data_IF_852993284088
#
_entry.id   IF_852993284088
#
_cell.length_a   1.000
_cell.length_b   1.000
_cell.length_c   1.000
_cell.angle_alpha   90.00
_cell.angle_beta   90.00
_cell.angle_gamma   90.00
#
_symmetry.space_group_name_H-M   'P 1'
#
loop_
_entity.id
_entity.type
_entity.pdbx_description
1 polymer ?
#
# COMPACT_ATOMS: atom_id res chain seq x y z
N UNK A 1 6.89 5.68 7.11
CA UNK A 1 6.43 4.19 8.36
C UNK A 1 7.13 3.19 7.87
N UNK A 2 8.51 3.29 9.21
CA UNK A 2 8.97 1.96 9.48
C UNK A 2 8.16 0.81 9.22
N UNK A 3 8.68 -0.54 9.03
CA UNK A 3 8.21 -2.04 9.13
C UNK A 3 8.37 -2.01 10.37
N UNK A 4 9.59 -1.46 11.12
CA UNK A 4 9.70 -1.61 12.75
C UNK A 4 9.01 0.02 14.16
N UNK A 5 7.98 0.41 13.18
CA UNK A 5 7.05 1.40 13.85
C UNK A 5 6.25 0.63 14.71
N UNK A 6 5.97 -0.86 14.25
CA UNK A 6 4.56 -2.13 14.75
C UNK A 6 5.29 -3.36 15.41
N UNK A 7 4.84 -3.66 16.58
CA UNK A 7 5.84 -4.86 17.26
C UNK A 7 5.55 -5.02 18.62
N UNK A 8 5.81 -6.00 18.98
CA UNK A 8 6.24 -6.21 20.78
C UNK A 8 7.92 -6.01 20.64
N UNK A 9 8.25 -5.31 21.67
CA UNK A 9 10.20 -5.40 21.61
C UNK A 9 10.02 -6.75 22.53
N UNK A 10 11.35 -7.71 21.98
CA UNK A 10 12.12 -8.47 22.53
C UNK A 10 13.10 -8.17 23.78
N UNK A 11 13.21 -8.79 24.37
CA UNK A 11 14.64 -8.79 25.24
C UNK A 11 15.63 -9.95 24.67
N UNK A 12 16.78 -9.69 25.07
CA UNK A 12 18.25 -10.58 24.45
C UNK A 12 18.13 -11.47 24.90
N UNK A 13 17.30 -12.18 26.67
CA UNK A 13 17.02 -13.21 27.50
C UNK A 13 15.78 -14.15 26.47
N UNK A 14 14.85 -13.39 25.81
CA UNK A 14 13.69 -14.45 24.79
C UNK A 14 14.68 -14.64 23.84
N UNK A 15 15.40 -13.66 23.38
CA UNK A 15 15.74 -14.13 22.10
C UNK A 15 16.87 -15.56 22.18
N UNK A 16 17.63 -15.46 23.44
CA UNK A 16 18.58 -16.29 23.49
C UNK A 16 18.02 -17.90 23.75
N UNK A 17 16.80 -17.94 24.33
CA UNK A 17 15.78 -18.87 24.95
C UNK A 17 15.25 -19.35 23.76
N UNK A 18 15.01 -18.48 22.43
CA UNK A 18 14.57 -19.00 21.60
C UNK A 18 15.84 -19.64 20.31
N UNK A 19 16.59 -18.86 20.61
CA UNK A 19 17.83 -19.65 19.51
C UNK A 19 18.48 -21.28 20.46
N UNK A 20 18.18 -21.64 21.71
CA UNK A 20 18.52 -22.81 22.35
C UNK A 20 17.12 -23.59 21.80
N UNK A 21 15.93 -23.09 21.63
CA UNK A 21 14.63 -23.89 21.35
C UNK A 21 15.00 -24.26 20.00
N UNK A 22 15.00 -23.60 19.37
CA UNK A 22 15.93 -23.82 17.59
C UNK A 22 17.03 -25.05 17.56
N UNK A 23 18.05 -24.47 17.91
CA UNK A 23 19.18 -25.60 18.37
C UNK A 23 18.51 -27.09 18.46
N UNK A 24 17.50 -26.92 19.65
CA UNK A 24 16.93 -28.75 20.28
C UNK A 24 16.25 -29.19 18.83
N UNK A 25 15.38 -28.18 18.11
CA UNK A 25 14.17 -28.71 17.32
C UNK A 25 15.64 -29.31 16.66
N UNK A 26 16.09 -28.81 15.96
CA UNK A 26 17.10 -28.93 14.50
C UNK A 26 17.84 -30.08 14.66
N UNK A 27 18.38 -30.56 16.15
CA UNK A 27 19.05 -31.38 16.81
C UNK A 27 18.16 -32.88 17.11
N UNK A 28 16.75 -32.20 17.13
CA UNK A 28 15.63 -33.51 17.32
C UNK A 28 15.29 -33.83 16.03
N UNK A 29 14.51 -33.05 14.62
CA UNK A 29 14.91 -33.28 13.59
C UNK A 29 15.78 -34.20 12.74
N UNK A 30 17.01 -34.12 12.90
CA UNK A 30 18.55 -34.69 11.85
C UNK A 30 18.20 -35.88 12.56
N UNK A 31 18.24 -36.26 14.18
CA UNK A 31 17.79 -38.02 14.43
C UNK A 31 16.77 -38.34 14.18
N UNK A 32 15.60 -37.85 13.78
CA UNK A 32 13.86 -38.78 13.74
C UNK A 32 14.35 -38.98 12.08
N UNK A 33 14.54 -37.80 11.46
CA UNK A 33 14.68 -37.99 9.86
C UNK A 33 16.37 -38.42 9.67
N UNK A 34 16.94 -39.11 9.69
CA UNK A 34 18.69 -40.05 9.70
C UNK A 34 19.05 -39.58 8.07
N UNK A 35 18.06 -40.26 7.46
CA UNK A 35 17.87 -40.46 5.84
C UNK A 35 17.66 -38.90 5.04
N UNK A 36 17.47 -37.67 5.79
CA UNK A 36 17.08 -36.56 5.13
C UNK A 36 17.89 -35.61 5.12
N UNK A 37 17.43 -34.36 4.57
CA UNK A 37 18.17 -32.93 4.66
C UNK A 37 17.11 -32.18 5.54
N UNK A 38 17.22 -31.58 6.99
CA UNK A 38 16.95 -30.90 7.31
C UNK A 38 17.08 -29.29 6.87
N UNK A 39 15.65 -28.15 6.87
CA UNK A 39 16.29 -26.99 6.26
C UNK A 39 15.50 -26.59 7.74
N UNK A 40 16.07 -25.51 8.25
CA UNK A 40 15.42 -24.26 9.09
C UNK A 40 15.68 -22.61 8.54
N UNK A 41 14.85 -21.95 8.50
CA UNK A 41 14.75 -21.06 8.09
C UNK A 41 14.22 -19.40 9.28
N UNK A 42 15.01 -18.95 8.99
CA UNK A 42 14.35 -17.15 9.91
C UNK A 42 14.73 -16.39 9.38
N UNK A 43 14.40 -15.27 9.63
CA UNK A 43 14.58 -14.10 9.43
C UNK A 43 15.79 -13.49 9.62
N UNK A 44 16.79 -13.02 9.26
CA UNK A 44 18.00 -11.81 10.52
C UNK A 44 17.51 -10.50 10.70
N UNK A 45 16.83 -10.15 11.30
CA UNK A 45 16.38 -8.58 11.76
C UNK A 45 17.50 -8.06 13.19
N UNK A 46 17.71 -7.05 12.96
CA UNK A 46 18.30 -6.32 14.01
C UNK A 46 17.31 -5.63 14.96
N UNK A 47 18.04 -5.45 16.25
CA UNK A 47 17.16 -4.71 17.30
C UNK A 47 15.94 -5.73 17.70
N UNK A 48 15.28 -4.45 18.45
CA UNK A 48 14.29 -5.41 19.19
C UNK A 48 13.29 -5.75 18.78
N UNK A 49 12.65 -5.28 17.89
CA UNK A 49 11.43 -6.22 16.93
C UNK A 49 11.78 -6.98 16.29
N UNK A 50 11.05 -8.15 16.28
CA UNK A 50 12.14 -9.64 15.89
C UNK A 50 10.60 -10.12 14.73
N UNK A 51 9.33 -9.93 15.16
CA UNK A 51 8.13 -10.09 14.61
C UNK A 51 6.97 -8.99 14.56
N UNK A 52 6.36 -8.88 13.69
CA UNK A 52 4.96 -7.87 13.36
C UNK A 52 4.46 -8.93 11.84
N UNK A 53 3.34 -8.50 11.91
CA UNK A 53 2.62 -8.54 10.43
C UNK A 53 2.94 -8.52 9.09
N UNK A 54 4.06 -7.44 8.96
CA UNK A 54 5.12 -7.21 7.75
C UNK A 54 5.94 -8.32 7.85
N UNK A 55 6.53 -8.09 8.76
CA UNK A 55 7.66 -9.72 8.75
C UNK A 55 7.03 -10.86 8.87
N UNK A 56 5.75 -11.37 9.38
CA UNK A 56 5.57 -12.61 9.02
C UNK A 56 5.04 -12.65 7.64
N UNK A 57 3.92 -11.40 6.90
CA UNK A 57 4.54 -11.81 5.63
C UNK A 57 5.26 -11.76 4.88
N UNK A 58 6.69 -10.98 4.80
CA UNK A 58 7.80 -10.87 4.38
C UNK A 58 7.99 -12.76 3.99
N UNK A 59 8.06 -12.99 5.71
CA UNK A 59 8.63 -14.27 5.75
C UNK A 59 7.94 -15.67 5.19
N UNK A 60 7.09 -15.23 4.85
CA UNK A 60 5.46 -16.52 4.71
C UNK A 60 5.43 -16.58 2.90
N UNK A 61 5.76 -15.19 2.49
CA UNK A 61 5.94 -15.25 1.05
C UNK A 61 7.62 -15.49 0.35
N UNK A 62 8.37 -15.59 1.10
CA UNK A 62 9.47 -15.64 0.59
C UNK A 62 10.16 -17.56 0.99
N UNK A 63 9.11 -17.82 2.06
CA UNK A 63 9.42 -18.92 2.70
C UNK A 63 8.71 -20.28 1.28
N UNK A 64 7.43 -19.88 0.94
CA UNK A 64 6.79 -20.14 -0.19
C UNK A 64 7.79 -20.35 -1.34
N UNK A 65 8.24 -19.58 -1.97
CA UNK A 65 8.65 -19.36 -2.67
C UNK A 65 9.96 -19.98 -2.77
N UNK A 66 10.35 -19.83 -1.70
CA UNK A 66 12.22 -20.98 -1.52
C UNK A 66 11.49 -22.89 -1.72
N UNK A 67 10.31 -22.91 -0.72
CA UNK A 67 10.00 -24.15 -0.62
C UNK A 67 9.64 -24.46 -2.25
N UNK A 68 9.11 -23.76 -3.38
CA UNK A 68 8.68 -24.11 -4.63
C UNK A 68 9.79 -24.10 -5.48
N UNK A 69 10.56 -23.54 -4.98
CA UNK A 69 11.90 -23.40 -5.65
C UNK A 69 12.84 -24.87 -5.38
N UNK A 70 12.78 -25.62 -4.85
CA UNK A 70 12.97 -27.28 -4.16
C UNK A 70 12.79 -27.51 -5.11
N UNK A 71 13.43 -28.54 -6.05
CA UNK A 71 13.29 -29.74 -6.80
C UNK A 71 13.22 -30.96 -6.29
N UNK A 72 12.69 -30.81 -4.88
CA UNK A 72 12.72 -32.25 -4.21
C UNK A 72 11.16 -32.73 -3.49
N UNK A 73 11.08 -33.78 -3.11
CA UNK A 73 10.10 -33.92 -2.08
C UNK A 73 9.83 -33.46 -0.87
N UNK A 74 8.78 -32.58 -0.08
CA UNK A 74 8.94 -32.09 1.32
C UNK A 74 7.80 -33.56 1.85
N UNK A 75 8.32 -33.52 3.02
CA UNK A 75 7.78 -34.74 3.34
C UNK A 75 7.12 -34.06 4.68
N UNK A 76 7.95 -33.22 5.49
CA UNK A 76 7.22 -32.42 6.83
C UNK A 76 7.63 -31.26 6.97
N UNK A 77 6.66 -30.39 7.12
CA UNK A 77 6.83 -29.02 7.27
C UNK A 77 6.28 -28.37 8.94
N UNK A 78 6.67 -27.38 9.19
CA UNK A 78 6.54 -26.91 10.72
C UNK A 78 7.11 -25.30 10.50
N UNK A 79 5.30 -24.67 10.65
CA UNK A 79 5.59 -23.21 10.70
C UNK A 79 5.42 -22.74 11.76
N UNK A 80 6.17 -21.64 12.53
CA UNK A 80 6.16 -20.90 13.59
C UNK A 80 5.77 -19.14 12.97
N UNK A 81 4.96 -18.68 12.59
CA UNK A 81 4.67 -17.72 12.29
C UNK A 81 4.88 -16.50 12.85
N UNK A 82 4.10 -16.44 14.52
CA UNK A 82 3.26 -15.86 15.45
C UNK A 82 4.73 -15.98 16.56
N UNK A 83 5.58 -16.28 16.69
CA UNK A 83 6.83 -16.49 17.63
C UNK A 83 7.01 -14.73 17.56
N UNK A 84 6.82 -14.23 18.93
CA UNK A 84 7.73 -12.77 19.24
C UNK A 84 9.05 -12.60 19.04
N UNK A 85 9.68 -13.66 18.78
CA UNK A 85 11.50 -13.70 18.66
C UNK A 85 11.20 -14.03 16.53
N UNK A 86 10.61 -13.87 16.33
CA UNK A 86 10.50 -14.19 14.72
C UNK A 86 9.83 -15.24 14.08
N UNK A 87 9.57 -14.71 12.93
CA UNK A 87 8.93 -16.05 12.07
C UNK A 87 10.01 -17.45 12.28
N UNK A 88 9.43 -18.33 11.94
CA UNK A 88 10.32 -19.81 12.02
C UNK A 88 9.75 -20.84 11.25
N UNK A 89 9.96 -20.97 10.38
CA UNK A 89 10.21 -22.88 9.30
C UNK A 89 11.20 -23.92 9.34
N UNK A 90 10.72 -24.76 9.35
CA UNK A 90 11.36 -26.10 9.39
C UNK A 90 11.22 -27.29 8.10
N UNK A 91 11.83 -27.83 7.43
CA UNK A 91 10.74 -28.72 6.54
C UNK A 91 12.37 -29.84 6.49
N UNK A 92 11.39 -31.41 6.14
CA UNK A 92 12.87 -32.38 5.74
C UNK A 92 12.62 -32.34 4.58
N UNK A 93 13.40 -32.57 3.38
CA UNK A 93 13.77 -32.90 2.17
C UNK A 93 14.48 -34.07 1.75
N UNK A 94 14.24 -34.91 0.80
CA UNK A 94 14.98 -35.72 -0.08
C UNK A 94 15.98 -35.15 -0.71
N UNK A 95 16.79 -35.49 -0.79
CA UNK A 95 18.29 -34.85 -2.50
C UNK A 95 19.75 -35.04 -2.24
N UNK A 96 20.44 -33.73 -2.44
CA UNK A 96 21.82 -34.15 -2.24
C UNK A 96 21.94 -32.82 -1.72
N UNK A 97 22.31 -32.86 -0.34
CA UNK A 97 23.01 -31.71 0.65
C UNK A 97 23.64 -30.48 0.07
N UNK A 98 24.34 -30.91 -1.02
CA UNK A 98 25.07 -29.44 -1.63
C UNK A 98 24.54 -28.65 -2.71
N UNK A 99 23.13 -29.59 -3.51
CA UNK A 99 22.51 -29.07 -4.32
C UNK A 99 21.14 -28.34 -3.28
N UNK A 100 20.58 -28.85 -2.06
CA UNK A 100 19.72 -28.23 -1.31
C UNK A 100 20.34 -26.62 -0.43
N UNK A 101 21.12 -26.33 -0.35
CA UNK A 101 22.23 -25.65 -0.25
C UNK A 101 22.80 -24.30 -0.97
N UNK A 102 22.91 -25.47 -2.12
CA UNK A 102 23.44 -24.25 -3.40
C UNK A 102 21.69 -23.00 -3.57
N UNK A 103 20.70 -23.90 -3.81
CA UNK A 103 19.59 -23.09 -3.92
C UNK A 103 18.92 -22.28 -2.91
N UNK A 104 19.48 -22.79 -1.36
CA UNK A 104 19.08 -21.47 -0.72
C UNK A 104 20.28 -20.46 -0.09
N UNK A 105 21.02 -20.69 -0.85
CA UNK A 105 22.39 -20.04 -1.36
C UNK A 105 21.62 -18.51 -1.85
N UNK A 106 21.28 -19.30 -3.49
CA UNK A 106 21.07 -18.29 -4.43
C UNK A 106 19.01 -17.81 -4.35
N UNK A 107 18.53 -18.50 -3.58
CA UNK A 107 17.39 -17.83 -3.00
C UNK A 107 18.04 -16.38 -2.47
N UNK A 108 19.00 -16.74 -0.92
CA UNK A 108 19.49 -15.30 -0.43
C UNK A 108 19.86 -14.41 -1.26
N UNK A 109 20.56 -14.61 -2.42
CA UNK A 109 21.46 -13.61 -3.11
C UNK A 109 20.35 -13.32 -4.08
N UNK A 110 18.88 -13.72 -4.76
CA UNK A 110 18.30 -13.63 -6.02
C UNK A 110 16.78 -13.47 -6.03
N UNK A 111 16.52 -13.71 -4.21
CA UNK A 111 14.93 -13.28 -4.50
C UNK A 111 15.00 -12.12 -3.89
N UNK A 112 14.17 -10.40 -3.93
CA UNK A 112 14.15 -9.77 -3.50
C UNK A 112 14.21 -9.23 -2.12
N UNK A 113 13.92 -10.06 -1.25
CA UNK A 113 14.16 -9.61 0.47
C UNK A 113 15.12 -11.03 0.91
N UNK A 114 15.41 -11.74 -0.53
CA UNK A 114 16.25 -12.85 0.49
C UNK A 114 17.36 -12.50 1.20
N UNK A 115 18.22 -11.50 1.09
CA UNK A 115 18.57 -10.96 2.29
C UNK A 115 18.59 -11.12 3.75
N UNK A 116 17.19 -10.95 3.95
CA UNK A 116 16.70 -10.54 5.29
C UNK A 116 16.85 -12.24 5.71
N UNK A 117 16.53 -13.22 4.49
CA UNK A 117 16.20 -14.55 5.34
C UNK A 117 17.54 -15.30 6.20
N UNK A 118 17.61 -16.14 6.57
CA UNK A 118 18.85 -16.78 7.16
C UNK A 118 18.40 -18.78 7.25
N UNK A 119 18.71 -19.41 6.22
CA UNK A 119 18.54 -20.46 5.59
C UNK A 119 19.64 -21.58 5.88
N UNK A 120 19.61 -22.21 7.31
CA UNK A 120 20.50 -23.49 7.21
C UNK A 120 19.76 -24.68 7.21
N UNK A 121 20.96 -25.68 6.28
CA UNK A 121 20.66 -26.77 5.73
C UNK A 121 21.79 -27.81 5.90
N UNK A 122 20.85 -28.71 6.92
CA UNK A 122 22.05 -29.72 7.66
C UNK A 122 21.62 -31.13 7.34
N UNK A 123 22.33 -32.04 7.97
CA UNK A 123 21.77 -33.35 7.61
C UNK A 123 22.48 -34.53 8.75
N UNK A 124 21.58 -35.33 8.94
CA UNK A 124 22.58 -36.48 10.04
C UNK A 124 23.60 -36.78 9.71
N UNK A 125 24.81 -37.15 11.04
CA UNK A 125 26.09 -37.93 10.45
C UNK A 125 27.11 -37.43 10.03
N UNK A 126 26.45 -35.73 10.07
CA UNK A 126 27.64 -34.65 10.11
C UNK A 126 27.49 -33.77 11.38
N UNK A 127 27.47 -34.28 12.42
CA UNK A 127 27.42 -33.82 13.43
C UNK A 127 28.36 -32.29 13.70
N UNK A 128 29.58 -32.29 13.48
CA UNK A 128 30.44 -31.34 14.09
C UNK A 128 30.48 -30.25 12.27
N UNK A 129 29.93 -30.50 11.38
CA UNK A 129 30.53 -29.99 10.14
C UNK A 129 29.23 -29.80 9.27
N UNK A 130 28.70 -28.06 9.30
CA UNK A 130 27.88 -27.39 8.63
C UNK A 130 28.44 -26.77 6.98
N UNK A 131 27.92 -27.34 6.18
CA UNK A 131 28.70 -27.40 4.31
C UNK A 131 28.27 -25.54 4.50
N UNK A 132 29.24 -24.82 4.38
CA UNK A 132 29.07 -23.48 4.32
C UNK A 132 29.13 -23.00 2.97
N UNK A 133 28.55 -21.83 2.51
CA UNK A 133 29.05 -20.82 1.40
C UNK A 133 30.39 -21.11 0.84
N UNK A 134 31.26 -21.01 1.38
CA UNK A 134 32.77 -20.96 0.27
C UNK A 134 33.01 -22.20 0.17
N UNK A 135 32.59 -23.54 0.62
CA UNK A 135 33.07 -24.87 0.33
C UNK A 135 32.04 -24.98 -1.22
N UNK A 136 31.15 -24.20 -1.22
CA UNK A 136 30.06 -24.34 -2.52
C UNK A 136 30.66 -23.28 -3.21
N UNK A 137 31.95 -22.84 -2.84
CA UNK A 137 32.28 -21.35 -4.21
C UNK A 137 31.71 -20.06 -4.39
N UNK A 138 31.24 -20.08 -3.00
CA UNK A 138 30.06 -18.65 -3.12
C UNK A 138 31.38 -18.07 -2.21
N UNK A 139 31.19 -16.65 -2.56
CA UNK A 139 31.79 -15.41 -1.61
C UNK A 139 31.36 -15.12 -0.24
N UNK A 140 31.78 -15.25 1.23
CA UNK A 140 31.00 -14.41 2.42
C UNK A 140 29.75 -13.66 2.10
N UNK A 141 28.99 -13.84 2.74
CA UNK A 141 28.04 -13.08 3.63
C UNK A 141 28.10 -11.52 3.47
N UNK A 142 27.72 -10.65 2.37
CA UNK A 142 28.43 -8.89 2.68
C UNK A 142 27.49 -8.38 3.74
N UNK A 143 27.77 -7.39 4.21
CA UNK A 143 27.33 -6.53 5.33
C UNK A 143 25.77 -6.06 4.39
N UNK A 144 24.56 -5.64 4.37
CA UNK A 144 23.22 -5.27 3.94
C UNK A 144 23.99 -3.65 3.50
N UNK A 145 24.58 -2.86 4.56
CA UNK A 145 24.86 -1.26 4.54
C UNK A 145 26.01 -1.05 3.84
N UNK A 146 27.05 -1.82 3.84
CA UNK A 146 28.53 -1.36 3.54
C UNK A 146 28.97 -2.23 2.43
N UNK A 147 28.53 -3.26 2.57
CA UNK A 147 29.28 -4.27 1.23
C UNK A 147 30.32 -4.97 2.05
N UNK A 148 31.05 -4.87 3.58
CA UNK A 148 31.99 -5.47 3.80
C UNK A 148 31.04 -6.97 4.34
N UNK A 149 32.56 -7.94 4.80
CA UNK A 149 31.92 -9.21 4.88
C UNK A 149 30.92 -9.15 6.29
N UNK A 150 30.05 -9.72 6.63
CA UNK A 150 28.65 -9.31 7.75
C UNK A 150 28.96 -9.90 8.85
N UNK A 151 29.88 -10.83 9.17
CA UNK A 151 30.42 -11.05 10.49
C UNK A 151 31.34 -10.03 11.21
N UNK A 152 32.24 -9.27 10.23
CA UNK A 152 33.13 -8.52 10.55
C UNK A 152 32.42 -7.02 11.11
N UNK A 153 31.41 -6.62 10.44
CA UNK A 153 30.73 -5.49 11.01
C UNK A 153 29.70 -5.54 11.84
N UNK A 154 29.12 -6.52 12.16
CA UNK A 154 28.42 -7.40 13.42
C UNK A 154 29.49 -7.59 14.69
N UNK A 155 30.51 -7.90 14.38
CA UNK A 155 31.71 -7.89 15.98
C UNK A 155 32.13 -6.80 15.84
N UNK A 156 32.90 -5.66 14.73
CA UNK A 156 33.02 -4.61 15.13
C UNK A 156 31.82 -3.33 15.52
N UNK A 157 30.44 -3.60 15.50
CA UNK A 157 29.68 -2.72 15.60
C UNK A 157 29.51 -1.69 14.80
N UNK A 158 29.98 -1.39 13.18
CA UNK A 158 30.00 -0.67 12.54
C UNK A 158 28.95 0.30 12.16
N UNK A 159 27.66 -0.30 12.20
CA UNK A 159 26.61 0.26 11.49
C UNK A 159 25.03 0.40 13.55
N UNK A 160 24.94 1.40 12.96
CA UNK A 160 24.00 1.90 14.36
C UNK A 160 22.57 0.88 13.57
N UNK A 161 21.50 0.52 14.62
CA UNK A 161 20.37 0.24 14.49
C UNK A 161 19.52 1.00 13.56
N UNK A 162 19.25 2.44 13.42
CA UNK A 162 18.96 3.26 12.72
C UNK A 162 19.12 3.26 10.99
N UNK A 163 20.58 2.80 10.78
CA UNK A 163 21.08 2.69 9.48
C UNK A 163 20.53 1.35 8.90
N UNK A 164 20.52 0.33 10.02
CA UNK A 164 19.90 -0.97 9.47
C UNK A 164 18.26 -1.10 9.25
N UNK A 165 17.84 -0.35 10.02
CA UNK A 165 16.55 -0.27 9.76
C UNK A 165 15.93 0.49 8.26
N UNK A 166 16.41 2.03 8.33
CA UNK A 166 16.89 2.10 6.97
C UNK A 166 16.67 1.38 5.75
N UNK A 167 17.49 0.81 5.54
CA UNK A 167 18.26 -0.26 4.57
C UNK A 167 17.32 -1.36 4.34
N UNK A 168 16.90 -1.93 5.27
CA UNK A 168 15.49 -2.68 5.27
C UNK A 168 14.11 -2.41 4.83
N UNK A 169 13.98 -0.73 5.38
CA UNK A 169 12.78 -0.30 5.02
C UNK A 169 12.85 -0.29 3.37
N UNK A 170 13.73 0.57 2.96
CA UNK A 170 14.61 -0.14 1.47
C UNK A 170 14.28 -0.51 0.54
N UNK A 171 14.69 -1.52 1.15
CA UNK A 171 14.28 -3.00 0.49
C UNK A 171 13.14 -3.82 0.42
N UNK A 172 12.25 -3.36 1.42
CA UNK A 172 10.65 -3.75 1.58
C UNK A 172 9.89 -2.71 0.67
N UNK A 173 10.33 -1.55 0.25
CA UNK A 173 9.70 -0.60 0.08
C UNK A 173 10.22 -1.13 -1.81
N UNK A 174 11.61 -1.11 -1.91
CA UNK A 174 11.78 -1.89 -3.71
C UNK A 174 11.33 -3.64 -3.97
N UNK A 175 11.18 -4.18 -2.89
CA UNK A 175 10.57 -5.75 -3.55
C UNK A 175 8.62 -4.97 -3.46
N UNK A 176 7.97 -4.23 -2.80
CA UNK A 176 6.41 -4.50 -2.79
C UNK A 176 6.62 -3.16 -4.26
N UNK A 177 7.45 -2.48 -4.48
CA UNK A 177 6.79 -1.43 -5.16
C UNK A 177 6.77 -1.63 -6.39
N UNK A 178 6.04 -2.89 -6.88
CA UNK A 178 6.11 -3.07 -8.59
C UNK A 178 4.73 -2.62 -9.20
N UNK A 179 5.63 -1.69 -10.36
CA UNK A 179 5.04 -1.13 -11.24
C UNK A 179 3.54 -1.63 -11.31
N UNK A 180 2.57 -1.24 -11.31
CA UNK A 180 1.15 -1.91 -11.79
C UNK A 180 0.62 -1.81 -12.88
N UNK A 181 0.18 -3.00 -13.30
CA UNK A 181 -0.20 -3.51 -14.49
C UNK A 181 -1.64 -3.01 -15.35
N UNK A 182 -2.31 -2.49 -15.94
CA UNK A 182 -3.73 -2.43 -16.31
C UNK A 182 -3.78 -3.75 -17.77
N UNK A 183 -4.74 -4.40 -16.90
CA UNK A 183 -4.99 -5.28 -18.30
C UNK A 183 -6.14 -4.68 -18.82
N UNK A 184 -6.16 -5.01 -20.63
CA UNK A 184 -7.27 -5.03 -20.58
C UNK A 184 -8.63 -5.60 -20.93
N UNK A 185 -9.41 -4.33 -19.72
CA UNK A 185 -10.77 -5.11 -19.06
C UNK A 185 -12.01 -4.71 -20.21
N UNK A 186 -12.85 -5.35 -19.98
CA UNK A 186 -14.34 -5.20 -19.80
C UNK A 186 -14.83 -3.57 -19.85
N UNK A 187 -15.49 -3.00 -20.31
CA UNK A 187 -16.30 -2.06 -20.04
C UNK A 187 -17.32 -2.06 -18.29
N UNK A 188 -17.64 -3.20 -18.49
CA UNK A 188 -18.41 -3.53 -17.40
C UNK A 188 -17.30 -4.19 -15.80
N UNK A 189 -16.03 -4.44 -16.24
CA UNK A 189 -15.38 -4.71 -15.37
C UNK A 189 -15.11 -3.42 -14.72
N UNK A 190 -14.52 -2.45 -15.43
CA UNK A 190 -13.95 -1.12 -15.04
C UNK A 190 -15.20 -0.08 -14.55
N UNK A 191 -16.24 -0.04 -15.43
CA UNK A 191 -17.16 0.42 -14.62
C UNK A 191 -17.89 -0.08 -13.20
N UNK A 192 -17.78 -1.41 -12.56
CA UNK A 192 -18.12 -2.30 -11.46
C UNK A 192 -17.12 -1.81 -10.59
N UNK A 193 -15.69 -1.90 -11.05
CA UNK A 193 -14.78 -1.18 -10.27
C UNK A 193 -14.78 -0.19 -9.51
N UNK A 194 -15.00 0.92 -10.72
CA UNK A 194 -15.06 2.38 -10.33
C UNK A 194 -16.01 2.68 -8.59
N UNK A 195 -17.62 2.12 -9.44
CA UNK A 195 -18.48 2.19 -8.62
C UNK A 195 -18.26 1.49 -7.09
N UNK A 196 -17.50 0.50 -7.16
CA UNK A 196 -16.70 -0.45 -5.93
C UNK A 196 -16.17 0.68 -4.97
N UNK A 197 -15.38 1.53 -5.79
CA UNK A 197 -14.44 2.55 -5.26
C UNK A 197 -15.35 3.32 -4.62
N UNK A 198 -16.32 3.82 -4.78
CA UNK A 198 -17.40 4.98 -4.17
C UNK A 198 -17.70 4.16 -3.12
N UNK A 199 -18.45 2.86 -3.09
CA UNK A 199 -19.26 2.37 -2.08
C UNK A 199 -18.50 1.78 -1.20
N UNK A 200 -17.36 1.73 -1.22
CA UNK A 200 -16.36 0.69 -0.17
C UNK A 200 -15.97 1.83 0.25
N UNK A 201 -15.74 2.94 0.06
CA UNK A 201 -15.31 4.15 0.46
C UNK A 201 -16.00 4.60 1.77
N UNK A 202 -17.31 4.77 1.30
CA UNK A 202 -19.40 5.15 2.54
C UNK A 202 -18.66 4.14 3.26
N UNK A 203 -18.61 2.52 2.81
CA UNK A 203 -18.98 1.95 3.99
C UNK A 203 -17.77 1.91 4.80
N UNK A 204 -16.66 2.36 4.80
CA UNK A 204 -15.70 2.08 5.89
C UNK A 204 -16.18 3.31 7.08
N UNK A 205 -15.25 2.49 8.31
CA UNK A 205 -16.10 3.19 9.96
C UNK A 205 -14.90 2.50 10.49
N UNK A 206 -14.37 3.77 11.56
CA UNK A 206 -14.98 5.12 11.26
C UNK A 206 -13.87 5.91 10.91
N UNK A 207 -13.98 7.24 9.78
CA UNK A 207 -13.67 8.13 9.11
C UNK A 207 -13.52 9.53 9.88
N UNK A 208 -12.30 10.06 9.76
CA UNK A 208 -12.71 11.77 10.72
C UNK A 208 -13.03 12.48 9.81
N UNK A 209 -14.09 12.70 10.50
CA UNK A 209 -15.19 14.01 9.86
C UNK A 209 -16.49 13.75 8.81
N UNK A 210 -16.15 12.25 8.16
CA UNK A 210 -16.19 11.86 6.99
C UNK A 210 -18.04 10.96 7.14
N UNK A 211 -18.95 10.82 5.88
CA UNK A 211 -19.82 10.26 6.18
C UNK A 211 -19.67 8.54 6.15
N UNK A 212 -20.15 7.80 7.27
CA UNK A 212 -19.93 6.72 6.61
C UNK A 212 -21.30 5.82 7.18
N UNK A 213 -21.31 4.57 7.73
CA UNK A 213 -22.40 3.88 8.35
C UNK A 213 -22.83 3.97 9.35
N UNK A 214 -22.35 4.18 10.35
CA UNK A 214 -22.65 4.92 11.59
C UNK A 214 -22.98 6.59 11.60
N UNK A 215 -22.42 7.52 11.13
CA UNK A 215 -22.28 8.87 11.42
C UNK A 215 -22.25 9.33 10.01
N UNK A 216 -22.99 11.22 10.32
CA UNK A 216 -22.77 11.73 9.18
C UNK A 216 -21.56 12.65 9.46
N UNK A 217 -20.23 12.25 10.09
CA UNK A 217 -19.54 13.06 10.45
C UNK A 217 -19.61 14.41 10.45
N UNK A 218 -18.93 15.56 10.08
CA UNK A 218 -18.65 16.94 9.87
C UNK A 218 -19.91 17.19 9.18
N UNK A 219 -20.87 16.34 8.73
CA UNK A 219 -22.26 16.92 7.87
C UNK A 219 -23.48 17.45 8.22
N UNK A 220 -24.49 17.84 7.91
CA UNK A 220 -25.76 17.85 8.57
C UNK A 220 -26.71 17.71 7.35
N UNK A 221 -26.19 17.76 6.19
CA UNK A 221 -26.99 17.47 5.02
C UNK A 221 -26.79 16.57 4.24
N UNK A 222 -26.28 15.36 4.20
CA UNK A 222 -26.09 14.13 3.86
C UNK A 222 -25.65 12.83 4.58
N UNK A 223 -26.10 11.81 4.47
CA UNK A 223 -25.89 10.56 4.49
C UNK A 223 -25.48 9.59 3.77
N UNK A 224 -24.91 8.31 4.75
CA UNK A 224 -24.63 7.04 3.90
C UNK A 224 -25.44 6.44 2.82
N UNK A 225 -26.60 6.69 2.61
CA UNK A 225 -27.99 6.10 1.56
C UNK A 225 -27.48 7.27 0.47
N UNK A 226 -27.47 8.79 0.91
CA UNK A 226 -27.14 9.43 -0.27
C UNK A 226 -26.04 9.08 -0.87
N UNK A 227 -25.06 8.99 -0.55
CA UNK A 227 -23.58 8.69 -1.03
C UNK A 227 -23.92 7.51 -2.00
N UNK A 228 -24.92 6.46 -2.04
CA UNK A 228 -24.91 5.27 -2.73
C UNK A 228 -25.92 5.44 -3.80
N UNK A 229 -27.06 6.21 -3.37
CA UNK A 229 -27.77 6.48 -4.50
C UNK A 229 -27.21 7.69 -5.44
N UNK A 230 -26.09 8.32 -5.39
CA UNK A 230 -25.36 9.27 -5.97
C UNK A 230 -23.92 8.33 -6.23
N UNK A 231 -23.63 7.97 -5.85
CA UNK A 231 -22.38 6.02 -6.35
C UNK A 231 -23.68 5.72 -7.82
N UNK A 232 -24.83 5.40 -7.20
CA UNK A 232 -25.47 4.72 -8.59
C UNK A 232 -26.19 5.81 -9.48
N UNK A 233 -26.35 6.67 -9.36
CA UNK A 233 -26.49 7.50 -10.24
C UNK A 233 -25.51 7.73 -11.93
N UNK A 234 -24.03 7.63 -11.12
CA UNK A 234 -22.70 7.67 -11.84
C UNK A 234 -22.42 6.79 -12.58
N UNK A 235 -22.90 5.35 -12.51
CA UNK A 235 -22.67 4.51 -13.42
C UNK A 235 -23.02 4.43 -15.07
N UNK A 236 -24.12 5.35 -15.48
CA UNK A 236 -24.09 6.30 -17.28
C UNK A 236 -23.22 7.19 -17.31
N UNK A 237 -22.55 7.93 -16.38
CA UNK A 237 -21.37 9.05 -17.01
C UNK A 237 -19.91 7.93 -16.99
N UNK A 238 -19.32 6.95 -16.39
CA UNK A 238 -18.64 6.22 -16.18
C UNK A 238 -18.75 5.08 -17.27
N UNK A 239 -19.78 4.39 -17.84
CA UNK A 239 -20.29 4.17 -19.01
C UNK A 239 -19.95 4.64 -20.14
N UNK A 240 -20.08 6.25 -20.20
CA UNK A 240 -19.38 7.50 -21.38
C UNK A 240 -17.80 7.38 -21.27
N UNK A 241 -17.32 7.59 -20.26
CA UNK A 241 -16.17 7.64 -19.82
C UNK A 241 -15.11 6.88 -20.30
N UNK A 242 -15.73 5.47 -19.87
CA UNK A 242 -14.88 4.21 -20.21
C UNK A 242 -14.91 4.45 -22.37
N UNK A 243 -16.24 4.71 -22.40
CA UNK A 243 -16.34 4.74 -24.29
C UNK A 243 -15.28 5.77 -24.74
N UNK A 244 -15.07 6.91 -24.65
CA UNK A 244 -15.14 8.16 -25.11
C UNK A 244 -12.89 7.72 -24.80
N UNK A 245 -12.66 6.87 -23.53
CA UNK A 245 -11.17 6.27 -23.90
C UNK A 245 -10.90 5.07 -24.77
N UNK A 246 -11.87 4.58 -24.35
CA UNK A 246 -11.47 3.28 -25.98
C UNK A 246 -11.64 3.57 -27.07
N UNK A 247 -12.29 4.43 -27.74
CA UNK A 247 -12.98 4.46 -28.77
C UNK A 247 -12.16 5.50 -29.63
N UNK A 248 -11.10 6.59 -28.48
CA UNK A 248 -10.58 7.82 -29.07
C UNK A 248 -9.06 7.48 -30.17
N UNK A 249 -9.59 7.73 -31.20
CA UNK A 249 -8.07 7.96 -32.17
C UNK A 249 -7.23 9.06 -32.54
N UNK A 250 -7.42 9.93 -32.07
CA UNK A 250 -7.22 11.24 -32.24
C UNK A 250 -5.58 10.85 -31.72
N UNK A 251 -4.87 11.99 -31.94
CA UNK A 251 -3.41 12.19 -31.20
C UNK A 251 -3.51 13.25 -29.95
N UNK A 252 -4.61 14.43 -29.96
CA UNK A 252 -4.37 15.59 -28.96
C UNK A 252 -5.29 14.91 -28.25
N UNK A 253 -4.90 14.90 -26.99
CA UNK A 253 -5.68 14.17 -25.75
C UNK A 253 -6.60 15.46 -25.14
N UNK A 254 -6.15 16.63 -25.28
CA UNK A 254 -6.97 17.68 -24.87
C UNK A 254 -8.13 17.59 -25.57
N UNK A 255 -8.45 17.12 -26.78
CA UNK A 255 -9.98 17.05 -27.05
C UNK A 255 -10.71 15.94 -26.40
N UNK A 256 -10.15 14.33 -26.44
CA UNK A 256 -10.81 13.44 -25.10
C UNK A 256 -11.10 14.47 -23.75
N UNK A 257 -9.99 15.13 -23.12
CA UNK A 257 -10.78 15.38 -21.80
C UNK A 257 -11.65 16.81 -22.27
N UNK A 258 -11.91 17.61 -23.12
CA UNK A 258 -12.66 18.20 -23.12
C UNK A 258 -14.65 17.51 -23.91
N UNK A 259 -14.03 16.17 -24.39
CA UNK A 259 -15.36 15.60 -24.76
C UNK A 259 -15.87 15.10 -23.03
N UNK A 260 -14.57 14.75 -22.22
CA UNK A 260 -15.15 14.19 -21.18
C UNK A 260 -15.63 14.82 -20.27
N UNK A 261 -15.37 16.11 -19.92
CA UNK A 261 -15.56 17.38 -19.17
C UNK A 261 -17.17 17.57 -19.62
N UNK A 262 -17.51 17.42 -20.49
CA UNK A 262 -18.97 17.56 -20.98
C UNK A 262 -19.89 17.01 -20.54
N UNK A 263 -19.71 15.45 -20.40
CA UNK A 263 -20.47 14.28 -20.26
C UNK A 263 -20.40 14.80 -18.44
N UNK A 264 -18.84 15.29 -17.80
CA UNK A 264 -18.90 15.51 -16.13
C UNK A 264 -19.81 16.35 -15.76
N UNK A 265 -20.06 17.34 -16.42
CA UNK A 265 -20.85 18.62 -16.22
C UNK A 265 -22.09 17.87 -16.19
N UNK A 266 -23.13 17.18 -16.97
CA UNK A 266 -23.77 16.49 -17.27
C UNK A 266 -24.42 15.64 -15.65
N UNK A 267 -22.96 14.82 -15.46
CA UNK A 267 -22.86 13.70 -14.14
C UNK A 267 -23.30 14.17 -12.63
N UNK A 268 -22.60 15.81 -12.67
CA UNK A 268 -22.72 16.57 -11.86
C UNK A 268 -24.23 16.93 -11.60
N UNK A 269 -24.92 17.09 -12.28
CA UNK A 269 -26.40 17.11 -12.43
C UNK A 269 -26.99 16.54 -12.28
N UNK A 270 -26.85 15.48 -12.72
CA UNK A 270 -27.32 13.83 -12.50
C UNK A 270 -27.16 13.80 -10.74
N UNK A 271 -25.49 13.68 -10.20
CA UNK A 271 -25.57 13.55 -8.96
C UNK A 271 -26.59 14.66 -8.18
N UNK A 272 -26.36 16.11 -8.68
CA UNK A 272 -27.52 16.79 -8.03
C UNK A 272 -28.81 16.30 -7.75
N UNK A 273 -29.54 16.00 -9.26
CA UNK A 273 -30.64 15.06 -8.98
C UNK A 273 -31.31 14.14 -7.81
N UNK A 274 -29.82 12.92 -7.58
CA UNK A 274 -30.38 12.18 -6.84
C UNK A 274 -30.02 12.39 -5.62
N UNK A 275 -29.49 13.49 -5.34
CA UNK A 275 -29.10 13.93 -3.85
C UNK A 275 -29.70 15.30 -3.22
N UNK A 276 -30.62 15.42 -3.66
CA UNK A 276 -31.54 16.98 -3.24
C UNK A 276 -30.78 18.16 -3.29
N UNK A 277 -29.69 18.14 -4.53
CA UNK A 277 -29.21 19.05 -4.63
C UNK A 277 -27.17 19.14 -3.77
N UNK A 278 -27.47 18.41 -2.95
CA UNK A 278 -26.31 17.97 -2.34
C UNK A 278 -24.89 17.79 -2.74
N UNK A 279 -23.79 18.39 -2.76
CA UNK A 279 -22.74 17.98 -3.47
C UNK A 279 -22.13 16.50 -2.38
N UNK A 280 -22.39 15.37 -3.03
CA UNK A 280 -21.34 14.31 -2.66
C UNK A 280 -20.20 13.85 -2.97
N UNK A 281 -20.24 13.67 -4.56
CA UNK A 281 -19.67 13.22 -5.61
C UNK A 281 -18.84 13.99 -6.37
N UNK A 282 -18.49 15.72 -6.58
CA UNK A 282 -18.17 16.28 -7.37
C UNK A 282 -16.44 15.79 -7.86
N UNK A 283 -15.71 15.79 -6.37
CA UNK A 283 -14.50 15.44 -6.82
C UNK A 283 -13.95 14.11 -7.57
N UNK A 284 -14.96 13.43 -7.40
CA UNK A 284 -14.91 12.11 -7.47
C UNK A 284 -15.43 11.84 -9.22
N UNK A 285 -16.21 12.80 -9.51
CA UNK A 285 -16.71 12.75 -11.09
C UNK A 285 -16.04 13.23 -11.77
N UNK A 286 -14.80 14.13 -11.15
CA UNK A 286 -14.08 14.46 -12.30
C UNK A 286 -12.58 13.85 -11.76
N UNK A 287 -12.36 13.35 -10.67
CA UNK A 287 -11.50 12.31 -10.62
C UNK A 287 -11.26 10.73 -11.25
N UNK A 288 -12.52 9.96 -11.03
CA UNK A 288 -12.41 8.64 -11.90
C UNK A 288 -13.10 9.25 -13.52
N UNK A 289 -13.85 9.74 -13.42
CA UNK A 289 -13.87 10.28 -15.28
C UNK A 289 -12.39 10.18 -15.98
N UNK A 290 -11.55 11.32 -15.32
CA UNK A 290 -10.32 11.10 -15.75
C UNK A 290 -9.47 9.12 -15.87
N UNK A 291 -9.39 8.90 -14.73
CA UNK A 291 -8.65 7.82 -14.55
C UNK A 291 -9.31 6.82 -15.75
N UNK A 292 -10.86 6.81 -15.53
CA UNK A 292 -11.58 5.49 -16.06
C UNK A 292 -11.17 5.68 -17.83
N UNK A 293 -11.11 6.78 -18.30
CA UNK A 293 -11.14 7.37 -19.69
C UNK A 293 -9.58 6.78 -20.17
N UNK A 294 -8.54 7.87 -19.17
CA UNK A 294 -7.19 7.11 -19.53
C UNK A 294 -6.89 5.99 -18.96
N UNK A 295 -7.34 4.59 -18.35
CA UNK A 295 -7.11 3.40 -18.72
C UNK A 295 -7.97 2.76 -19.91
N UNK A 296 -9.33 3.20 -20.34
CA UNK A 296 -9.46 2.72 -21.23
C UNK A 296 -8.89 2.96 -22.47
N UNK A 297 -8.01 4.37 -22.67
CA UNK A 297 -7.14 4.31 -23.91
C UNK A 297 -5.78 4.12 -23.80
N UNK A 298 -5.24 4.23 -22.51
CA UNK A 298 -3.82 3.62 -22.71
C UNK A 298 -4.02 1.76 -22.78
N UNK A 299 -5.69 0.97 -22.43
CA UNK A 299 -5.13 -0.09 -22.70
C UNK A 299 -6.53 -0.90 -23.71
N UNK A 300 -6.64 -0.02 -24.69
CA UNK A 300 -6.86 -0.26 -26.01
C UNK A 300 -6.48 -1.54 -27.12
N UNK A 301 -4.97 -1.14 -26.77
CA UNK A 301 -4.02 -2.32 -27.90
C UNK A 301 -3.47 -3.43 -27.09
N UNK A 302 -4.01 -3.79 -25.79
CA UNK A 302 -3.37 -4.34 -24.68
C UNK A 302 -3.23 -3.73 -23.40
N UNK A 303 -2.56 -4.38 -22.61
CA UNK A 303 -2.30 -3.94 -21.06
C UNK A 303 -1.16 -2.37 -21.23
N UNK A 304 -1.23 -2.13 -20.17
CA UNK A 304 -0.42 -0.64 -19.80
C UNK A 304 -0.12 -0.62 -18.43
N UNK A 305 1.28 -0.08 -17.93
CA UNK A 305 1.66 0.51 -16.94
C UNK A 305 1.01 1.93 -16.04
N UNK A 306 1.28 1.58 -14.91
CA UNK A 306 1.01 2.65 -14.04
C UNK A 306 1.14 4.04 -14.81
N UNK A 307 2.74 3.73 -14.94
CA UNK A 307 3.37 5.32 -15.75
C UNK A 307 2.92 5.89 -16.72
N UNK A 308 2.68 5.01 -17.84
CA UNK A 308 1.64 5.11 -19.18
C UNK A 308 0.57 6.00 -19.05
N UNK A 309 -0.52 5.34 -17.55
CA UNK A 309 -1.60 5.60 -17.73
C UNK A 309 -1.84 7.00 -17.05
N UNK A 310 -0.81 7.30 -16.15
CA UNK A 310 -0.49 9.20 -15.55
C UNK A 310 -0.04 9.57 -16.54
N UNK A 311 0.97 9.46 -18.05
CA UNK A 311 1.67 9.67 -18.75
C UNK A 311 -0.04 10.56 -19.85
N UNK A 312 -1.28 9.81 -20.29
CA UNK A 312 -1.91 9.55 -20.28
C UNK A 312 -2.49 10.94 -19.77
N UNK A 313 -3.29 10.69 -18.29
CA UNK A 313 -4.28 11.77 -17.85
C UNK A 313 -3.15 12.99 -17.82
N UNK A 314 -2.00 13.44 -17.72
CA UNK A 314 -0.64 14.71 -17.73
C UNK A 314 -1.29 15.52 -19.48
N UNK A 315 -1.29 14.77 -20.08
CA UNK A 315 -1.43 14.77 -21.55
C UNK A 315 -2.81 15.26 -21.98
N UNK A 316 -4.03 15.04 -21.20
CA UNK A 316 -5.23 14.55 -21.46
C UNK A 316 -5.58 16.24 -20.78
N UNK A 317 -5.08 17.10 -19.51
CA UNK A 317 -5.44 17.78 -18.69
C UNK A 317 -4.27 18.85 -18.69
N UNK A 318 -3.42 18.60 -19.52
CA UNK A 318 -2.00 19.61 -19.82
C UNK A 318 -3.14 21.52 -20.12
N UNK A 319 -2.48 22.07 -19.67
CA UNK A 319 -3.10 24.02 -19.77
C UNK A 319 -4.63 23.98 -18.36
N UNK A 320 -4.93 22.60 -17.95
CA UNK A 320 -6.14 23.23 -17.15
C UNK A 320 -5.80 24.40 -15.77
N UNK A 321 -4.73 24.27 -15.30
CA UNK A 321 -4.03 25.34 -14.35
C UNK A 321 -4.76 26.68 -14.75
N UNK A 322 -4.09 27.03 -16.13
CA UNK A 322 -3.86 28.30 -16.56
C UNK A 322 -5.80 28.90 -17.06
N UNK A 323 -6.23 27.84 -17.48
CA UNK A 323 -7.39 27.83 -18.00
C UNK A 323 -8.61 27.83 -17.23
N UNK A 324 -8.23 27.09 -15.67
CA UNK A 324 -9.50 26.93 -14.94
C UNK A 324 -9.06 27.95 -13.77
N UNK A 325 -8.26 27.78 -12.81
CA UNK A 325 -7.44 28.79 -11.97
C UNK A 325 -6.45 30.27 -12.02
N UNK A 326 -5.86 30.16 -13.14
CA UNK A 326 -4.97 31.40 -13.54
C UNK A 326 -5.90 32.84 -14.86
N UNK A 327 -7.15 32.26 -14.74
CA UNK A 327 -7.70 33.71 -15.44
C UNK A 327 -8.19 34.75 -14.50
N UNK A 328 -8.25 36.09 -14.82
CA UNK A 328 -8.71 36.85 -13.72
C UNK A 328 -9.98 36.84 -14.22
N UNK A 329 -10.57 35.91 -13.28
CA UNK A 329 -12.41 35.85 -12.89
C UNK A 329 -12.72 35.84 -12.04
N UNK A 330 -14.02 36.23 -11.51
CA UNK A 330 -14.49 36.30 -10.00
C UNK A 330 -14.53 35.06 -9.66
N UNK A 331 -13.48 34.52 -8.70
CA UNK A 331 -13.91 32.99 -8.49
C UNK A 331 -15.28 32.40 -7.93
N UNK A 332 -15.62 31.60 -8.97
CA UNK A 332 -17.22 31.07 -8.58
C UNK A 332 -17.25 29.97 -7.68
N UNK A 333 -16.35 29.14 -7.60
CA UNK A 333 -15.73 27.91 -7.02
C UNK A 333 -14.93 27.94 -5.57
N UNK A 334 -15.50 27.12 -5.10
CA UNK A 334 -14.46 26.90 -3.92
C UNK A 334 -13.30 26.24 -4.12
N UNK A 335 -12.43 25.98 -4.81
CA UNK A 335 -11.45 25.28 -5.37
C UNK A 335 -10.91 26.92 -6.16
N UNK A 336 -11.37 27.89 -6.69
CA UNK A 336 -11.01 28.62 -7.21
C UNK A 336 -10.22 30.16 -6.32
N UNK A 337 -11.90 30.07 -5.16
CA UNK A 337 -11.65 30.84 -4.31
C UNK A 337 -10.11 30.14 -3.21
N UNK A 338 -9.58 28.92 -3.06
CA UNK A 338 -8.55 28.61 -2.12
C UNK A 338 -7.42 28.46 -3.15
N UNK A 339 -7.35 28.85 -4.30
CA UNK A 339 -6.35 28.87 -5.30
C UNK A 339 -6.10 30.68 -5.07
N UNK A 340 -6.90 31.04 -5.31
CA UNK A 340 -6.68 32.85 -5.10
C UNK A 340 -6.31 33.05 -3.66
N UNK A 341 -6.46 32.58 -2.67
CA UNK A 341 -5.92 33.02 -1.00
C UNK A 341 -4.67 32.20 -0.64
N UNK A 342 -4.29 31.19 -1.32
CA UNK A 342 -3.84 30.31 -0.77
C UNK A 342 -2.59 29.30 -1.69
N UNK A 343 -2.63 30.02 -3.02
CA UNK A 343 -2.53 29.11 -4.66
C UNK A 343 -2.33 27.79 -4.44
N UNK A 344 -3.58 27.08 -3.55
CA UNK A 344 -3.68 25.37 -3.70
C UNK A 344 -4.48 25.51 -5.27
N UNK A 345 -3.85 24.48 -5.70
CA UNK A 345 -4.51 23.61 -6.92
C UNK A 345 -5.69 22.56 -6.44
N UNK A 346 -5.04 22.14 -5.46
CA UNK A 346 -6.29 21.28 -5.55
C UNK A 346 -6.27 19.70 -5.90
N UNK A 347 -6.92 19.02 -6.43
CA UNK A 347 -7.68 17.99 -7.47
C UNK A 347 -7.03 18.13 -8.63
N UNK A 348 -7.09 20.07 -9.33
CA UNK A 348 -6.67 19.87 -10.45
C UNK A 348 -5.09 20.18 -10.93
N UNK A 349 -4.49 20.44 -9.50
CA UNK A 349 -3.17 19.87 -9.39
C UNK A 349 -2.66 19.02 -9.66
N UNK A 350 -3.20 17.80 -8.61
CA UNK A 350 -3.50 16.45 -8.20
C UNK A 350 -3.38 15.96 -10.06
N UNK A 351 -4.15 16.22 -10.41
CA UNK A 351 -4.86 15.69 -12.00
C UNK A 351 -3.05 15.89 -13.38
N UNK A 352 -3.33 17.07 -12.77
CA UNK A 352 -1.86 17.83 -13.70
C UNK A 352 -0.68 17.22 -13.65
N UNK A 353 -0.45 17.04 -12.25
CA UNK A 353 1.14 16.32 -12.24
C UNK A 353 0.64 13.84 -12.02
N UNK A 354 -0.04 13.85 -12.62
CA UNK A 354 -0.87 12.74 -12.62
C UNK A 354 -1.21 11.94 -11.75
N UNK A 355 -1.77 12.82 -10.81
CA UNK A 355 -1.73 12.14 -9.26
C UNK A 355 -1.16 11.69 -8.12
N UNK A 356 -0.32 12.64 -7.81
CA UNK A 356 0.78 11.76 -7.10
C UNK A 356 0.49 10.92 -6.26
N UNK A 357 -0.73 11.43 -5.08
CA UNK A 357 -1.33 11.22 -3.98
C UNK A 357 -1.92 9.97 -4.08
N UNK A 358 -1.96 9.24 -5.66
CA UNK A 358 -2.52 8.21 -5.50
C UNK A 358 -1.57 7.55 -5.86
N UNK A 359 -0.82 7.78 -7.06
CA UNK A 359 0.29 6.89 -7.36
C UNK A 359 1.37 6.37 -6.61
N UNK A 360 1.81 7.97 -6.18
CA UNK A 360 3.02 7.66 -5.35
C UNK A 360 3.38 7.41 -4.13
N UNK A 361 1.76 7.82 -3.23
CA UNK A 361 1.28 7.94 -2.00
C UNK A 361 0.96 6.83 -1.60
N UNK A 362 -0.78 6.66 -2.41
CA UNK A 362 -2.01 5.93 -1.62
C UNK A 362 -1.38 4.58 -1.69
N UNK A 363 -1.54 3.74 -3.24
CA UNK A 363 -1.21 2.53 -3.94
C UNK A 363 0.03 2.34 -3.61
N UNK A 364 1.27 2.72 -3.55
CA UNK A 364 2.45 2.22 -2.75
C UNK A 364 2.17 1.61 -1.38
N UNK A 365 1.25 2.59 -0.55
CA UNK A 365 1.11 2.18 0.68
C UNK A 365 0.13 1.45 1.77
N UNK A 366 -0.92 1.73 0.35
CA UNK A 366 -1.91 0.04 0.09
C UNK A 366 -1.24 -1.47 -0.50
N UNK A 367 -0.33 -1.56 -1.66
CA UNK A 367 0.58 -2.27 -1.78
C UNK A 367 1.26 -2.91 -0.55
N UNK A 368 2.08 -2.27 0.34
CA UNK A 368 2.36 -2.56 1.54
C UNK A 368 2.01 -2.87 2.90
N UNK A 369 0.40 -2.62 2.84
CA UNK A 369 -0.28 -2.76 4.01
C UNK A 369 -0.88 -4.24 3.74
N UNK A 370 -1.18 -4.84 5.18
CA UNK A 370 -1.19 -6.19 5.40
C UNK A 370 -2.70 -6.07 6.06
N UNK A 371 -4.06 -7.30 6.60
CA UNK A 371 -4.68 -7.31 7.38
C UNK A 371 -5.78 -7.19 6.77
N UNK A 372 -6.98 -7.10 6.62
CA UNK A 372 -8.51 -7.18 6.58
C UNK A 372 -8.69 -6.06 5.33
N UNK A 373 -9.62 -5.91 4.47
CA UNK A 373 -9.69 -5.42 3.37
C UNK A 373 -10.21 -3.56 4.54
N UNK A 374 -10.78 -3.70 5.58
CA UNK A 374 -11.19 -2.73 6.51
C UNK A 374 -10.12 -2.22 7.07
N UNK A 375 -9.31 -2.90 7.63
CA UNK A 375 -8.16 -2.83 7.91
C UNK A 375 -6.62 -1.68 6.88
N UNK A 376 -6.85 -2.39 6.27
CA UNK A 376 -6.27 -1.38 4.92
C UNK A 376 -6.40 -0.20 4.10
N UNK A 377 -7.69 -0.35 4.36
CA UNK A 377 -8.13 0.82 3.61
C UNK A 377 -8.37 2.11 4.56
N UNK A 378 -8.46 2.03 6.00
CA UNK A 378 -8.77 3.11 6.92
C UNK A 378 -7.09 3.56 6.93
N UNK A 379 -6.21 2.43 6.91
CA UNK A 379 -4.75 2.71 7.39
C UNK A 379 -3.97 3.72 6.31
N UNK A 380 -4.69 3.20 4.79
CA UNK A 380 -4.28 4.32 3.46
C UNK A 380 -4.93 5.13 4.09
N UNK A 381 -6.34 5.40 3.85
CA UNK A 381 -6.82 6.96 4.19
C UNK A 381 -6.43 7.75 5.35
N UNK A 382 -5.51 7.35 6.55
CA UNK A 382 -5.02 7.78 6.92
C UNK A 382 -3.53 8.48 6.41
N UNK A 383 -3.03 7.76 5.92
CA UNK A 383 -1.85 8.02 5.10
C UNK A 383 -2.00 8.96 4.10
N UNK A 384 -2.87 8.99 3.32
CA UNK A 384 -3.26 9.82 2.47
C UNK A 384 -3.69 11.38 3.09
N UNK A 385 -4.21 11.38 4.21
CA UNK A 385 -4.86 12.28 5.16
C UNK A 385 -3.56 12.81 5.76
N UNK A 386 -2.42 12.27 6.05
CA UNK A 386 -1.25 12.75 6.45
C UNK A 386 -0.02 13.42 5.21
N UNK A 387 -0.39 13.36 4.12
CA UNK A 387 0.89 13.88 2.83
C UNK A 387 -0.08 14.72 1.71
N UNK A 388 -1.85 14.74 1.75
CA UNK A 388 -2.24 15.28 0.94
C UNK A 388 -2.70 16.96 1.56
N UNK A 389 -2.56 17.95 0.53
CA UNK A 389 -2.58 19.58 1.20
C UNK A 389 -4.57 19.06 0.25
N UNK A 390 -4.96 18.38 1.74
CA UNK A 390 -7.04 18.59 1.19
C UNK A 390 -7.54 19.73 1.49
N UNK A 391 -7.78 19.94 0.22
CA UNK A 391 -8.21 21.34 0.17
C UNK A 391 -9.99 21.38 0.72
N UNK A 392 -10.49 20.33 1.31
CA UNK A 392 -11.62 20.63 2.27
C UNK A 392 -11.10 20.85 3.39
N UNK A 393 -10.19 19.89 3.71
CA UNK A 393 -9.86 20.40 5.36
C UNK A 393 -9.50 21.55 5.62
N UNK A 394 -8.45 22.20 4.84
CA UNK A 394 -7.99 23.67 4.72
C UNK A 394 -9.25 24.28 4.78
N UNK A 395 -10.16 24.27 3.87
CA UNK A 395 -11.62 25.02 3.93
C UNK A 395 -12.51 24.92 5.39
N UNK A 396 -12.21 24.16 5.59
CA UNK A 396 -13.23 24.04 6.73
C UNK A 396 -12.71 24.53 8.16
N UNK A 397 -11.22 24.30 8.08
CA UNK A 397 -10.32 24.50 9.29
C UNK A 397 -9.77 26.42 9.19
N UNK A 398 -10.62 26.47 7.82
CA UNK A 398 -10.13 28.01 7.54
C UNK A 398 -8.46 28.88 7.70
N UNK A 399 -7.52 27.79 8.15
CA UNK A 399 -6.21 27.64 8.04
C UNK A 399 -4.96 26.28 7.46
N UNK A 400 -4.32 26.60 6.62
CA UNK A 400 -3.13 25.74 6.26
C UNK A 400 -2.62 25.13 7.11
N UNK A 401 -2.92 25.64 8.51
CA UNK A 401 -1.95 25.18 9.85
C UNK A 401 -2.43 23.43 9.99
N UNK A 402 -4.11 23.73 9.93
CA UNK A 402 -4.65 21.86 10.24
C UNK A 402 -3.97 20.81 10.07
N UNK A 403 -2.97 21.17 8.30
CA UNK A 403 -2.00 19.80 7.47
C UNK A 403 -1.36 19.78 8.71
N UNK A 404 -0.41 20.52 8.81
CA UNK A 404 0.74 20.04 10.30
C UNK A 404 0.09 19.28 11.73
N UNK A 405 -1.22 19.72 12.01
CA UNK A 405 -1.81 18.71 13.01
C UNK A 405 -2.52 18.04 12.29
N UNK A 406 -2.67 17.60 11.16
CA UNK A 406 -3.61 16.40 10.84
C UNK A 406 -1.90 15.15 10.55
N UNK A 407 -1.14 15.82 10.16
CA UNK A 407 0.30 14.92 10.47
C UNK A 407 0.86 14.60 11.77
N UNK A 408 0.09 15.51 12.59
CA UNK A 408 0.34 14.80 13.94
C UNK A 408 -0.67 14.11 14.67
N UNK A 409 -1.53 14.10 14.32
CA UNK A 409 -2.11 12.58 14.58
C UNK A 409 -2.58 11.76 13.67
N UNK A 410 -2.09 11.82 12.64
CA UNK A 410 -1.63 10.25 11.58
C UNK A 410 -0.38 9.93 12.64
N UNK A 411 0.32 10.46 12.53
CA UNK A 411 1.71 10.24 13.40
C UNK A 411 1.52 9.06 14.94
N UNK A 412 0.40 10.23 15.63
CA UNK A 412 0.08 9.36 16.89
C UNK A 412 -0.72 8.08 16.51
N UNK A 413 -1.77 7.87 15.86
CA UNK A 413 -2.36 6.88 15.22
C UNK A 413 -1.74 5.50 15.21
N UNK A 414 -0.40 5.84 13.84
CA UNK A 414 0.42 4.79 13.75
C UNK A 414 0.96 4.16 14.46
N UNK A 415 1.52 5.32 15.48
CA UNK A 415 2.73 4.75 16.42
C UNK A 415 1.68 4.00 17.62
N UNK A 416 0.25 3.67 17.86
CA UNK A 416 -0.73 3.53 18.56
C UNK A 416 -0.59 1.76 18.23
N UNK A 417 -0.02 1.82 17.05
CA UNK A 417 -0.89 0.44 16.20
C UNK A 417 -1.47 0.84 15.01
N UNK A 418 -2.58 1.80 14.77
CA UNK A 418 -3.39 1.83 13.40
C UNK A 418 -4.44 1.39 13.38
N UNK A 419 -4.93 0.59 12.21
CA UNK A 419 -6.06 -0.05 12.64
C UNK A 419 -6.27 -1.61 13.32
N UNK A 420 -4.79 -2.37 13.43
CA UNK A 420 -4.49 -3.53 14.02
C UNK A 420 -4.50 -3.70 15.38
N UNK A 421 -4.73 -2.40 15.77
CA UNK A 421 -4.83 -2.62 17.44
C UNK A 421 -5.89 -1.79 18.21
N UNK A 422 -6.26 -2.55 19.38
CA UNK A 422 -8.02 -1.36 19.81
C UNK A 422 -7.63 -0.32 20.54
N UNK A 423 -5.96 0.46 20.59
CA UNK A 423 -5.63 1.43 21.11
C UNK A 423 -5.47 2.42 19.87
N UNK A 424 -5.17 2.01 18.80
CA UNK A 424 -5.00 3.01 17.42
C UNK A 424 -6.69 2.48 17.01
N UNK A 425 -7.86 2.10 16.86
CA UNK A 425 -9.30 2.06 16.63
C UNK A 425 -9.69 2.85 17.58
N UNK A 426 -9.47 2.92 18.95
CA UNK A 426 -9.78 4.33 19.68
C UNK A 426 -9.53 5.31 19.40
N UNK A 427 -8.14 5.41 19.11
CA UNK A 427 -7.63 6.98 18.81
C UNK A 427 -8.41 7.06 17.78
N UNK A 428 -8.63 6.50 16.58
CA UNK A 428 -9.21 7.15 15.51
C UNK A 428 -10.58 7.51 15.65
N UNK A 429 -11.45 6.62 16.64
CA UNK A 429 -12.70 7.16 16.92
C UNK A 429 -12.65 8.18 17.46
N UNK A 430 -11.79 8.75 18.54
CA UNK A 430 -11.42 9.76 19.53
C UNK A 430 -10.94 10.69 18.38
N UNK A 431 -10.55 10.65 17.38
CA UNK A 431 -10.42 12.04 16.07
C UNK A 431 -11.76 12.36 15.29
N UNK A 432 -12.28 11.00 15.09
CA UNK A 432 -13.38 11.39 13.87
C UNK A 432 -14.47 12.14 15.00
N UNK A 433 -14.29 12.28 16.86
CA UNK A 433 -15.31 13.25 17.29
C UNK A 433 -14.91 14.69 17.39
N UNK A 434 -13.44 14.58 17.72
CA UNK A 434 -12.57 15.86 17.63
C UNK A 434 -12.62 16.21 15.89
N UNK A 435 -12.90 15.77 14.63
CA UNK A 435 -13.21 16.56 13.67
C UNK A 435 -14.93 17.06 13.79
N UNK A 436 -15.57 15.90 14.26
CA UNK A 436 -16.80 16.48 13.88
C UNK A 436 -17.29 17.66 14.75
N UNK A 437 -16.73 17.88 16.74
CA UNK A 437 -16.48 19.18 17.13
C UNK A 437 -15.72 20.37 16.57
N UNK A 438 -15.05 20.53 15.81
CA UNK A 438 -14.56 21.37 15.23
C UNK A 438 -14.46 21.38 13.80
N UNK A 439 -16.09 20.83 13.36
CA UNK A 439 -16.30 20.57 12.16
C UNK A 439 -15.03 20.41 10.63
N UNK A 440 -14.58 19.73 10.65
CA UNK A 440 -13.10 19.42 9.60
C UNK A 440 -13.83 17.59 9.34
N UNK A 441 -13.13 17.91 7.99
CA UNK A 441 -13.71 16.81 7.05
C UNK A 441 -12.28 16.57 6.07
N UNK A 442 -11.81 15.57 5.75
CA UNK A 442 -10.91 15.17 4.88
C UNK A 442 -11.51 14.56 3.58
N UNK A 443 -11.97 15.06 2.86
CA UNK A 443 -12.97 15.51 1.88
C UNK A 443 -11.91 15.05 0.39
N UNK A 444 -10.74 15.43 0.34
CA UNK A 444 -9.88 15.39 -0.73
C UNK A 444 -9.15 13.60 -0.54
N UNK A 445 -8.67 13.70 1.10
CA UNK A 445 -8.26 12.72 0.99
C UNK A 445 -9.27 11.20 1.00
N UNK A 446 -10.53 11.49 0.83
CA UNK A 446 -11.62 10.51 0.18
C UNK A 446 -11.66 10.33 -0.78
N UNK A 447 -11.98 11.33 -1.79
CA UNK A 447 -11.63 11.19 -3.13
C UNK A 447 -10.37 10.37 -3.29
N UNK A 448 -9.08 10.52 -2.89
CA UNK A 448 -8.29 9.72 -3.15
C UNK A 448 -7.89 8.48 -2.68
N UNK A 449 -8.75 8.09 -1.66
CA UNK A 449 -9.06 5.97 -1.50
C UNK A 449 -9.93 6.12 -2.71
N UNK A 450 -10.66 6.55 -2.71
CA UNK A 450 -11.89 6.22 -3.91
C UNK A 450 -11.21 5.91 -4.98
N UNK A 451 -10.28 6.50 -5.50
CA UNK A 451 -9.30 5.94 -6.95
C UNK A 451 -8.09 4.99 -6.35
N UNK A 452 -7.68 5.18 -5.19
CA UNK A 452 -7.19 4.26 -4.52
C UNK A 452 -7.56 2.80 -4.65
N UNK A 453 -9.18 2.33 -3.86
CA UNK A 453 -9.52 1.51 -4.18
C UNK A 453 -9.89 1.27 -5.84
N UNK A 454 -10.15 2.08 -6.47
CA UNK A 454 -10.97 1.92 -8.00
C UNK A 454 -9.43 0.89 -8.38
N UNK A 455 -8.51 1.47 -8.51
CA UNK A 455 -7.23 0.87 -8.89
C UNK A 455 -6.57 -0.50 -8.32
N UNK A 456 -7.07 -0.36 -7.03
CA UNK A 456 -6.70 -1.54 -6.15
C UNK A 456 -7.83 -2.71 -7.08
N UNK A 457 -8.98 -2.43 -6.96
CA UNK A 457 -9.70 -3.49 -7.64
C UNK A 457 -9.33 -4.04 -8.97
N UNK A 458 -8.77 -3.16 -9.63
CA UNK A 458 -8.22 -3.24 -11.27
C UNK A 458 -7.17 -3.90 -11.43
N UNK A 459 -6.10 -3.82 -10.27
CA UNK A 459 -4.72 -4.38 -10.77
C UNK A 459 -4.64 -5.77 -9.77
N UNK A 460 -5.70 -6.26 -8.85
CA UNK A 460 -5.53 -7.34 -8.28
C UNK A 460 -5.10 -7.10 -6.44
N UNK A 461 -4.69 -5.89 -6.48
CA UNK A 461 -4.28 -5.39 -4.64
C UNK A 461 -5.85 -5.42 -3.64
N UNK A 462 -6.43 -5.37 -3.91
CA UNK A 462 -8.02 -5.12 -2.86
C UNK A 462 -8.60 -6.98 -3.82
#
# INVERSE_FOLDING_TARGET
MSIFDIGEAVDLLTVLDNREWRSRLQDKLKVTNSDKIVISAKLNIPGPIKNNDILQKIFMDGWQTFVAGLECNNQYEMLFAERVTGPEAFITVDGNLAAVKKTAILFEETYALGRLFDIDVMANGQADYQLSREDLGFGPRLCLICGKPAKVCAKEQNHTLDEGYEVINQMYKGATSKELIFEKESQETVVNNALKGLLYEVSLNPKPGLVDPVSMGSHTDMNMFMFIDSSLSLKSYLDKAFKLGRNFEGSDLKLLFNALRAEGVLAEQTMFNATNNVNTHKGAIFSLGIWVTAIAYSTKDGSATMTEVRRVIQRMVEGLIEKDLASNRVATTAGEQQFQTYQLTGIRGEAVNGFPGVSEVAVPFLQATFGTMTQRLLDTLMKIAATLEDSTLIKRAKTPDVLAEMKEWTSIYFKLGGSHTEQGMKYLYDLDRLFIERNLSIGGSADTLILTIFIGQLTGLL
#
